data_IF_951321030495
#
_entry.id   IF_951321030495
#
_cell.length_a   1.000
_cell.length_b   1.000
_cell.length_c   1.000
_cell.angle_alpha   90.00
_cell.angle_beta   90.00
_cell.angle_gamma   90.00
#
_symmetry.space_group_name_H-M   'P 1'
#
loop_
_entity.id
_entity.type
_entity.pdbx_description
1 polymer ?
#
# COMPACT_ATOMS: atom_id res chain seq x y z
N UNK A 1 16.35 1.89 -2.35
CA UNK A 1 17.41 3.49 -1.85
C UNK A 1 16.56 3.61 -0.53
N UNK A 2 18.04 3.48 0.35
CA UNK A 2 18.18 4.07 1.51
C UNK A 2 18.23 5.30 2.02
N UNK A 3 17.59 5.74 3.42
CA UNK A 3 17.96 6.94 3.62
C UNK A 3 19.01 6.94 4.45
N UNK A 4 20.00 8.00 4.36
CA UNK A 4 21.27 8.19 5.21
C UNK A 4 21.02 9.30 6.02
N UNK A 5 22.08 9.21 7.31
CA UNK A 5 22.19 10.46 8.21
C UNK A 5 24.12 10.93 7.50
N UNK A 6 23.59 12.26 8.51
CA UNK A 6 24.90 13.15 8.25
C UNK A 6 26.05 12.23 8.72
N UNK A 7 26.04 11.36 9.00
CA UNK A 7 27.56 10.45 9.15
C UNK A 7 27.13 9.04 8.69
N UNK A 8 26.63 9.13 7.62
CA UNK A 8 26.54 7.99 6.41
C UNK A 8 26.57 6.49 7.40
N UNK A 9 25.96 6.40 8.32
CA UNK A 9 25.16 5.47 8.92
C UNK A 9 24.00 5.01 8.24
N UNK A 10 23.45 3.79 8.08
CA UNK A 10 22.33 2.86 7.61
C UNK A 10 21.58 2.44 8.66
N UNK A 11 20.93 3.54 9.33
CA UNK A 11 19.74 3.77 10.31
C UNK A 11 18.32 3.02 9.63
N UNK A 12 18.51 2.35 8.99
CA UNK A 12 17.41 1.52 8.93
C UNK A 12 17.65 0.65 7.86
N UNK A 13 18.15 -0.42 8.00
CA UNK A 13 18.38 -1.76 6.93
C UNK A 13 16.86 -1.88 6.16
N UNK A 14 17.26 -1.94 4.53
CA UNK A 14 16.21 -1.73 3.50
C UNK A 14 15.65 -3.06 3.58
N UNK A 15 14.55 -3.09 4.60
CA UNK A 15 13.55 -4.62 4.82
C UNK A 15 12.85 -4.51 3.46
N UNK A 16 12.70 -3.57 2.84
CA UNK A 16 11.75 -3.48 1.76
C UNK A 16 12.37 -3.11 0.22
N UNK A 17 12.04 -3.79 -0.37
CA UNK A 17 12.87 -2.99 -1.65
C UNK A 17 11.81 -2.07 -2.55
N UNK A 18 10.57 -1.91 -2.07
CA UNK A 18 9.60 -0.80 -2.50
C UNK A 18 8.48 -0.39 -1.49
N UNK A 19 8.33 0.91 -1.26
CA UNK A 19 7.38 1.50 -0.18
C UNK A 19 6.66 2.83 -0.93
N UNK A 20 5.02 2.53 -0.93
CA UNK A 20 4.42 3.06 -1.01
C UNK A 20 4.00 4.90 -0.53
N UNK A 21 3.52 5.76 -1.01
CA UNK A 21 2.95 7.17 -0.10
C UNK A 21 2.09 6.83 1.26
N UNK A 22 2.62 7.11 2.20
CA UNK A 22 1.24 7.35 3.40
C UNK A 22 0.25 7.54 3.42
N UNK A 23 -0.84 7.35 3.27
CA UNK A 23 -2.67 7.20 3.11
C UNK A 23 -2.97 6.81 4.32
N UNK A 24 -3.52 7.48 4.98
CA UNK A 24 -4.05 7.16 6.32
C UNK A 24 -3.32 6.78 7.55
N UNK A 25 -2.03 7.67 7.19
CA UNK A 25 -0.71 7.09 8.31
C UNK A 25 -0.14 5.50 7.87
N UNK A 26 -0.84 4.95 6.72
CA UNK A 26 0.25 3.88 6.37
C UNK A 26 0.39 3.79 5.20
N UNK A 27 1.76 2.43 4.98
CA UNK A 27 2.05 2.43 3.68
C UNK A 27 2.20 0.98 3.06
N UNK A 28 1.72 0.88 1.73
CA UNK A 28 2.05 -0.35 1.42
C UNK A 28 3.64 -0.56 1.11
N UNK A 29 3.90 -1.60 1.51
CA UNK A 29 5.78 -1.85 1.01
C UNK A 29 5.84 -3.70 0.85
N UNK A 30 6.93 -3.21 0.00
CA UNK A 30 7.31 -4.44 -1.12
C UNK A 30 8.23 -5.52 -0.51
N UNK A 31 8.54 -6.13 -0.37
CA UNK A 31 9.59 -7.06 0.07
C UNK A 31 10.54 -8.47 -0.88
N UNK A 32 11.14 -8.62 -2.07
CA UNK A 32 11.24 -9.38 -2.92
C UNK A 32 9.84 -9.27 -3.92
N UNK A 33 8.85 -10.30 -3.93
CA UNK A 33 7.55 -10.47 -5.03
C UNK A 33 6.38 -10.42 -3.91
N UNK A 34 6.37 -10.25 -2.50
CA UNK A 34 5.53 -10.30 -1.70
C UNK A 34 5.51 -8.83 -1.13
N UNK A 35 3.88 -8.12 -1.06
CA UNK A 35 3.66 -7.11 -0.33
C UNK A 35 2.97 -7.07 1.17
N UNK A 36 3.07 -6.11 2.12
CA UNK A 36 2.05 -6.10 3.21
C UNK A 36 2.44 -4.40 3.45
N UNK A 37 1.84 -4.21 4.55
CA UNK A 37 1.65 -2.82 4.86
C UNK A 37 2.48 -2.25 6.19
N UNK A 38 2.67 -1.15 6.32
CA UNK A 38 3.12 -0.63 7.62
C UNK A 38 2.51 0.50 7.85
N UNK A 39 2.58 0.90 9.35
CA UNK A 39 1.96 2.06 9.75
C UNK A 39 3.25 3.25 10.24
N UNK A 40 2.99 4.01 10.20
CA UNK A 40 3.57 5.66 10.32
C UNK A 40 4.49 5.83 11.13
N UNK A 41 4.97 4.26 11.87
CA UNK A 41 5.77 4.27 12.65
C UNK A 41 6.68 2.76 12.66
N UNK A 42 6.51 3.12 11.08
CA UNK A 42 7.07 1.51 10.00
C UNK A 42 6.88 0.37 10.56
N UNK A 43 5.90 0.30 11.77
CA UNK A 43 5.64 -0.99 12.19
C UNK A 43 4.96 -1.94 11.11
N UNK A 44 5.01 -3.24 11.03
CA UNK A 44 3.74 -3.93 10.00
C UNK A 44 3.03 -4.15 10.67
N UNK A 45 1.70 -3.57 10.16
CA UNK A 45 0.33 -4.30 10.27
C UNK A 45 -0.15 -5.07 10.03
N UNK A 46 -0.13 -5.34 8.77
CA UNK A 46 0.14 -6.22 7.72
C UNK A 46 1.32 -7.07 7.03
N UNK A 47 1.16 -8.56 7.72
CA UNK A 47 2.58 -9.10 7.01
C UNK A 47 2.78 -8.97 5.64
N UNK A 48 3.82 -9.17 5.06
CA UNK A 48 4.66 -9.01 3.92
C UNK A 48 4.37 -10.83 3.47
N UNK A 49 2.80 -11.29 2.88
CA UNK A 49 2.99 -12.42 2.58
C UNK A 49 1.80 -12.76 0.99
N UNK A 50 1.32 -11.42 1.00
CA UNK A 50 0.57 -11.35 -0.30
C UNK A 50 1.59 -11.10 -1.71
N UNK A 51 0.56 -11.60 -2.79
CA UNK A 51 1.59 -11.51 -4.01
C UNK A 51 2.01 -10.17 -5.07
N UNK A 52 0.57 -9.34 -4.25
CA UNK A 52 0.36 -8.19 -4.51
C UNK A 52 -0.85 -7.56 -4.18
N UNK A 53 -0.07 -6.16 -3.51
CA UNK A 53 -0.98 -5.19 -2.61
C UNK A 53 -1.62 -4.16 -3.32
N UNK A 54 -2.51 -3.51 -3.42
CA UNK A 54 -2.92 -2.15 -3.88
C UNK A 54 -2.75 -0.91 -3.14
N UNK A 55 -2.87 0.11 -2.98
CA UNK A 55 -2.60 1.16 -2.89
C UNK A 55 -3.78 1.26 -1.28
N UNK A 56 -4.33 1.70 -0.41
CA UNK A 56 -5.31 2.29 0.49
C UNK A 56 -6.48 3.20 0.37
N UNK A 57 -7.49 3.12 0.20
CA UNK A 57 -8.68 3.78 -0.45
C UNK A 57 -10.02 3.71 0.37
N UNK A 58 -10.65 4.37 1.37
CA UNK A 58 -11.90 4.11 1.85
C UNK A 58 -11.70 3.16 2.63
N UNK A 59 -11.11 3.51 3.74
CA UNK A 59 -11.26 1.76 4.84
C UNK A 59 -10.58 1.14 4.24
N UNK A 60 -10.17 0.52 2.99
CA UNK A 60 -9.61 -0.59 2.91
C UNK A 60 -8.99 -0.97 1.56
N UNK A 61 -8.14 -2.07 1.36
CA UNK A 61 -7.51 -2.44 0.04
C UNK A 61 -7.39 -3.79 -0.91
N UNK A 62 -7.16 -3.43 -1.80
CA UNK A 62 -6.96 -5.04 -2.74
C UNK A 62 -5.71 -5.62 -2.06
N UNK A 63 -5.36 -6.96 -2.34
CA UNK A 63 -4.64 -8.26 -1.94
C UNK A 63 -4.88 -9.53 -3.00
N UNK A 64 -3.84 -9.40 -3.57
CA UNK A 64 -3.85 -10.89 -3.98
C UNK A 64 -2.67 -11.72 -3.21
N UNK A 65 -3.60 -12.99 -2.86
CA UNK A 65 -2.66 -14.09 -2.45
C UNK A 65 -2.77 -15.32 -3.02
N UNK A 66 -1.67 -16.27 -3.46
CA UNK A 66 -1.88 -17.52 -4.03
C UNK A 66 -2.87 -17.41 -5.50
N UNK A 67 -2.85 -16.53 -6.09
CA UNK A 67 -3.80 -16.13 -7.67
C UNK A 67 -5.09 -15.49 -7.07
N UNK A 68 -5.60 -16.07 -5.87
CA UNK A 68 -6.94 -15.00 -5.83
C UNK A 68 -6.52 -13.91 -4.93
N UNK A 69 -7.05 -12.61 -5.68
CA UNK A 69 -7.72 -11.46 -5.33
C UNK A 69 -9.04 -11.12 -4.32
N UNK A 70 -8.55 -10.46 -3.23
CA UNK A 70 -9.73 -10.23 -2.15
C UNK A 70 -9.30 -8.92 -1.50
N UNK A 71 -10.59 -8.45 -0.60
CA UNK A 71 -10.16 -7.36 -0.19
C UNK A 71 -10.24 -7.48 1.38
N UNK A 72 -9.00 -6.61 1.93
CA UNK A 72 -8.74 -6.83 3.36
C UNK A 72 -9.43 -5.09 4.01
N UNK A 73 -9.49 -4.87 5.29
CA UNK A 73 -9.76 -3.78 6.03
C UNK A 73 -8.45 -3.13 6.88
N UNK A 74 -8.36 -1.92 7.69
CA UNK A 74 -7.10 -1.92 7.94
C UNK A 74 -6.51 -2.48 9.18
N UNK A 75 -7.33 -3.39 9.63
CA UNK A 75 -6.61 -4.60 10.44
C UNK A 75 -6.33 -5.73 9.76
N UNK A 76 -6.49 -5.78 8.79
CA UNK A 76 -5.84 -7.37 7.80
C UNK A 76 -6.51 -7.69 7.62
N UNK A 77 -8.45 -7.81 8.06
CA UNK A 77 -8.84 -8.89 7.90
C UNK A 77 -9.97 -8.91 6.64
N UNK A 78 -10.03 -9.88 6.27
CA UNK A 78 -10.67 -10.12 5.25
C UNK A 78 -12.29 -9.43 4.81
N UNK A 79 -12.90 -8.80 4.23
CA UNK A 79 -13.93 -8.22 3.69
C UNK A 79 -14.14 -8.09 1.98
N UNK A 80 -15.62 -8.14 2.14
CA UNK A 80 -16.17 -8.14 1.00
C UNK A 80 -17.28 -6.84 0.77
N UNK A 81 -16.47 -5.67 0.12
CA UNK A 81 -17.06 -4.99 0.02
C UNK A 81 -17.92 -4.82 -1.23
N UNK A 82 -19.44 -3.93 -1.53
CA UNK A 82 -20.24 -4.01 -2.48
C UNK A 82 -19.47 -3.57 -3.86
N UNK A 83 -19.81 -3.84 -4.87
CA UNK A 83 -19.39 -3.18 -6.36
C UNK A 83 -19.41 -1.68 -6.32
N UNK A 84 -20.42 -0.99 -5.68
CA UNK A 84 -20.36 0.19 -5.36
C UNK A 84 -18.88 0.82 -4.95
N UNK A 85 -18.84 0.17 -3.32
CA UNK A 85 -17.36 0.83 -2.49
C UNK A 85 -16.29 0.24 -3.24
N UNK A 86 -16.34 -0.88 -4.77
CA UNK A 86 -15.14 -1.17 -5.16
C UNK A 86 -14.59 0.10 -6.25
N UNK A 87 -16.26 0.59 -6.84
CA UNK A 87 -15.79 1.52 -7.83
C UNK A 87 -15.45 2.63 -7.03
N UNK A 88 -16.06 3.12 -6.58
CA UNK A 88 -15.61 4.31 -5.51
C UNK A 88 -14.48 4.38 -4.73
N UNK A 89 -13.74 2.91 -4.07
CA UNK A 89 -12.57 2.69 -4.55
C UNK A 89 -11.35 3.11 -5.21
N UNK A 90 -11.60 2.99 -6.37
CA UNK A 90 -10.91 2.75 -7.67
C UNK A 90 -10.81 4.40 -8.14
N UNK A 91 -12.26 5.16 -8.37
CA UNK A 91 -11.94 6.35 -8.77
C UNK A 91 -11.07 7.21 -7.43
N UNK A 92 -11.21 7.26 -6.26
CA UNK A 92 -10.26 7.66 -5.33
C UNK A 92 -9.03 7.31 -5.20
N UNK A 93 -8.49 6.15 -6.09
CA UNK A 93 -7.23 5.77 -6.26
C UNK A 93 -6.67 6.82 -7.38
N UNK A 94 -7.27 6.49 -8.48
CA UNK A 94 -7.40 7.34 -9.78
C UNK A 94 -7.18 8.87 -9.33
N UNK A 95 -8.35 9.48 -8.41
CA UNK A 95 -7.93 10.98 -8.54
C UNK A 95 -6.87 11.59 -7.31
N UNK A 96 -6.14 10.32 -6.84
CA UNK A 96 -5.00 10.44 -6.04
C UNK A 96 -3.64 10.37 -6.55
N UNK A 97 -3.71 9.53 -8.15
CA UNK A 97 -2.72 9.39 -8.94
C UNK A 97 -2.98 10.51 -10.06
N UNK A 98 -4.23 11.07 -9.99
CA UNK A 98 -4.23 12.22 -11.38
C UNK A 98 -3.94 13.60 -10.60
N UNK A 99 -3.71 13.49 -9.17
CA UNK A 99 -2.83 14.72 -8.69
C UNK A 99 -1.46 15.73 -9.79
N UNK A 100 -1.17 14.34 -10.83
CA UNK A 100 -0.23 15.00 -11.53
C UNK A 100 -0.55 14.73 -13.16
N UNK A 101 -0.78 16.01 -13.74
CA UNK A 101 -1.16 16.26 -14.97
C UNK A 101 -3.12 16.10 -15.53
N UNK A 102 -3.50 17.54 -15.42
CA UNK A 102 -5.19 18.02 -16.12
C UNK A 102 -4.61 18.00 -17.82
N UNK A 103 -5.16 17.65 -18.36
CA UNK A 103 -5.14 18.10 -19.81
C UNK A 103 -4.47 17.90 -20.99
N UNK A 104 -5.46 17.25 -22.06
CA UNK A 104 -5.23 17.09 -23.27
C UNK A 104 -4.78 15.90 -23.96
N UNK A 105 -5.82 15.27 -24.99
CA UNK A 105 -5.65 15.55 -26.20
C UNK A 105 -7.28 14.76 -26.19
#
# INVERSE_FOLDING_TARGET
>A
MGILDDNFHIICQPEYDHIGPFYDGRAWVIKGQKGGFVNSAFRLVIPIEYDCVEAYALGFTRVEKDGEAFYIDVHGKRIQPSDTEIAERRNAIERRNTGFFEFSS
#
